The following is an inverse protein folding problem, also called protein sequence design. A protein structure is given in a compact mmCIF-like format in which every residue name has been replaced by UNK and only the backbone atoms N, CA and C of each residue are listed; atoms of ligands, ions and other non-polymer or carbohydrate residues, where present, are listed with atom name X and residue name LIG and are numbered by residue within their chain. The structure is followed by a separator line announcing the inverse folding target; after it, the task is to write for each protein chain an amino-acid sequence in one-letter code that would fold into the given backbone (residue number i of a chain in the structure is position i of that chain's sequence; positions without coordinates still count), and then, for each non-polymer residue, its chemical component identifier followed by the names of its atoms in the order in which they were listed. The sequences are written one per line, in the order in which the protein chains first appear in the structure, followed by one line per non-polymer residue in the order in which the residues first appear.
data_IF_865511894740
#
_entry.id   IF_865511894740
#
_cell.length_a   1.000
_cell.length_b   1.000
_cell.length_c   1.000
_cell.angle_alpha   90.00
_cell.angle_beta   90.00
_cell.angle_gamma   90.00
#
_symmetry.space_group_name_H-M   'P 1'
#
loop_
_entity.id
_entity.type
_entity.pdbx_description
1 polymer ?
#
# COMPACT_ATOMS: atom_id res chain seq x y z
N UNK A 1 34.56 -19.91 32.87
CA UNK A 1 35.32 -19.50 31.70
C UNK A 1 35.14 -20.57 31.01
N UNK A 2 34.67 -20.80 29.31
CA UNK A 2 35.21 -21.78 28.12
C UNK A 2 34.25 -22.96 28.25
N UNK A 3 33.47 -22.83 27.52
CA UNK A 3 33.29 -22.98 26.00
C UNK A 3 33.21 -24.34 25.59
N UNK A 4 31.82 -24.82 25.40
CA UNK A 4 31.85 -26.29 24.81
C UNK A 4 31.25 -25.93 23.35
N UNK A 5 32.53 -26.70 22.52
CA UNK A 5 32.63 -26.62 20.87
C UNK A 5 31.20 -27.61 20.20
N UNK A 6 30.64 -26.81 19.16
CA UNK A 6 29.79 -27.36 18.38
C UNK A 6 30.31 -28.64 17.97
N UNK A 7 29.31 -29.83 17.00
CA UNK A 7 29.81 -30.93 16.16
C UNK A 7 29.66 -30.62 14.80
N UNK A 8 30.28 -31.42 14.40
CA UNK A 8 30.67 -31.54 12.92
C UNK A 8 29.26 -32.51 11.65
N UNK A 9 29.24 -31.54 11.06
CA UNK A 9 28.45 -32.34 9.61
C UNK A 9 29.26 -32.15 8.30
N UNK A 10 29.44 -32.89 7.96
CA UNK A 10 30.39 -33.04 6.58
C UNK A 10 28.84 -33.26 5.50
N UNK A 11 28.82 -32.46 4.25
CA UNK A 11 27.64 -32.74 3.21
C UNK A 11 28.70 -32.88 1.93
N UNK A 12 28.51 -34.10 0.84
CA UNK A 12 29.06 -34.57 0.22
C UNK A 12 28.55 -33.91 -1.30
N UNK A 13 29.23 -33.39 -2.19
CA UNK A 13 28.64 -32.93 -3.50
C UNK A 13 28.39 -34.17 -4.38
N UNK A 14 27.28 -34.13 -5.03
CA UNK A 14 26.84 -34.83 -6.24
C UNK A 14 27.35 -34.08 -7.49
N UNK A 15 28.39 -35.10 -8.51
CA UNK A 15 28.97 -34.53 -9.25
C UNK A 15 28.03 -34.94 -10.45
N UNK A 16 27.25 -34.16 -11.43
CA UNK A 16 26.94 -34.94 -12.61
C UNK A 16 26.06 -33.14 -13.34
N UNK A 17 26.28 -32.91 -14.40
CA UNK A 17 25.87 -31.60 -15.26
C UNK A 17 24.45 -32.22 -16.22
N UNK A 18 23.68 -31.80 -15.85
CA UNK A 18 22.54 -32.55 -16.76
C UNK A 18 21.36 -31.26 -16.97
N UNK A 19 21.79 -30.61 -18.86
CA UNK A 19 21.73 -29.32 -19.62
C UNK A 19 20.03 -29.81 -19.97
N UNK A 20 19.16 -30.17 -19.24
CA UNK A 20 17.46 -29.87 -19.75
C UNK A 20 16.21 -30.03 -18.56
N UNK A 21 15.72 -29.16 -18.05
CA UNK A 21 14.38 -29.23 -17.54
C UNK A 21 14.85 -28.63 -16.15
N UNK A 22 14.01 -27.98 -15.61
CA UNK A 22 14.04 -27.62 -13.83
C UNK A 22 14.10 -26.30 -13.43
N UNK A 23 12.62 -25.73 -13.10
CA UNK A 23 12.31 -24.96 -11.88
C UNK A 23 13.15 -25.52 -10.93
N UNK A 24 14.57 -26.07 -10.09
CA UNK A 24 14.78 -26.02 -8.83
C UNK A 24 15.44 -25.21 -7.72
N UNK A 25 15.04 -24.73 -6.82
CA UNK A 25 15.46 -24.53 -5.37
C UNK A 25 16.26 -23.38 -5.63
N UNK A 26 15.44 -22.58 -4.53
CA UNK A 26 16.32 -21.30 -4.02
C UNK A 26 17.33 -21.67 -3.52
N UNK A 27 18.29 -20.96 -3.98
CA UNK A 27 19.36 -21.07 -3.60
C UNK A 27 19.65 -19.27 -2.79
N UNK A 28 19.64 -18.95 -1.49
CA UNK A 28 19.84 -17.62 -0.87
C UNK A 28 21.36 -17.48 -1.26
N UNK A 29 21.36 -17.16 -2.00
CA UNK A 29 23.13 -15.99 -2.50
C UNK A 29 22.43 -14.43 -2.79
N UNK A 30 23.11 -13.78 -1.41
CA UNK A 30 23.07 -12.72 -1.50
C UNK A 30 22.07 -11.36 -2.20
N UNK A 31 21.28 -11.11 -1.50
CA UNK A 31 20.63 -10.09 -1.20
C UNK A 31 20.03 -8.91 -2.62
N UNK A 32 20.04 -9.64 -3.59
CA UNK A 32 19.36 -9.00 -5.02
C UNK A 32 17.89 -9.06 -4.43
N UNK A 33 17.55 -7.78 -4.48
CA UNK A 33 16.01 -7.47 -4.70
C UNK A 33 15.45 -7.44 -6.03
N UNK A 34 14.75 -8.37 -6.88
CA UNK A 34 14.26 -8.56 -8.06
C UNK A 34 12.70 -8.61 -8.36
N UNK A 35 12.56 -7.69 -8.99
CA UNK A 35 10.90 -7.00 -8.86
C UNK A 35 10.36 -8.14 -9.60
N UNK A 36 11.74 -8.92 -10.85
CA UNK A 36 10.76 -9.99 -11.18
C UNK A 36 10.15 -10.87 -10.43
N UNK A 37 11.08 -11.44 -9.28
CA UNK A 37 10.47 -12.58 -7.82
C UNK A 37 8.80 -11.49 -7.50
N UNK A 38 8.85 -10.69 -7.25
CA UNK A 38 7.66 -9.55 -6.42
C UNK A 38 6.75 -9.93 -7.96
N UNK A 39 6.65 -9.36 -8.83
CA UNK A 39 5.30 -9.61 -9.91
C UNK A 39 5.07 -10.58 -10.56
N UNK A 40 6.02 -11.72 -10.20
CA UNK A 40 5.80 -13.19 -10.47
C UNK A 40 4.84 -13.81 -9.29
N UNK A 41 5.07 -13.13 -8.33
CA UNK A 41 4.44 -14.11 -7.35
C UNK A 41 3.12 -12.73 -6.20
N UNK A 42 2.97 -11.82 -7.01
CA UNK A 42 1.83 -10.57 -6.41
C UNK A 42 1.34 -10.15 -7.38
N UNK A 43 0.49 -9.15 -7.22
CA UNK A 43 -0.20 -8.25 -7.66
C UNK A 43 0.29 -6.72 -7.76
N UNK A 44 1.06 -6.20 -8.28
CA UNK A 44 1.33 -5.13 -7.91
C UNK A 44 1.41 -4.27 -9.24
N UNK A 45 0.47 -3.26 -8.99
CA UNK A 45 0.95 -1.91 -10.17
C UNK A 45 2.18 -2.02 -10.95
N UNK A 46 3.12 -1.65 -10.31
CA UNK A 46 4.42 -1.43 -10.45
C UNK A 46 4.92 -2.32 -11.70
N UNK A 47 4.47 -3.60 -11.74
CA UNK A 47 4.62 -4.64 -12.54
C UNK A 47 4.41 -4.38 -14.11
N UNK A 48 2.72 -3.67 -14.01
CA UNK A 48 1.97 -3.04 -15.29
C UNK A 48 3.24 -2.32 -15.91
N UNK A 49 4.20 -1.96 -15.22
CA UNK A 49 5.35 -0.71 -16.25
C UNK A 49 5.93 -1.49 -17.32
N UNK A 50 6.19 -2.59 -16.69
CA UNK A 50 7.83 -3.65 -17.51
C UNK A 50 6.74 -4.91 -18.34
N UNK A 51 5.67 -4.42 -18.54
CA UNK A 51 5.21 -5.58 -19.37
C UNK A 51 4.12 -4.85 -20.60
N UNK A 52 4.47 -5.89 -22.47
CA UNK A 52 4.21 -5.39 -23.32
C UNK A 52 2.66 -5.74 -23.39
N UNK A 53 1.53 -6.26 -22.48
CA UNK A 53 1.04 -6.72 -23.00
C UNK A 53 -0.24 -7.01 -21.09
N UNK A 54 -1.38 -7.11 -21.20
CA UNK A 54 -1.94 -6.49 -19.86
C UNK A 54 -2.38 -7.87 -19.95
N UNK A 55 -2.91 -8.92 -20.65
CA UNK A 55 -3.62 -9.34 -19.90
C UNK A 55 -3.00 -11.27 -20.91
N UNK A 56 -3.08 -11.94 -19.09
CA UNK A 56 -1.98 -11.27 -18.10
C UNK A 56 -0.90 -10.77 -17.58
N UNK A 57 -1.05 -9.99 -16.93
CA UNK A 57 0.65 -9.92 -16.62
C UNK A 57 1.10 -10.38 -15.85
N UNK A 58 0.75 -11.07 -14.82
CA UNK A 58 1.89 -12.44 -14.35
C UNK A 58 2.32 -13.49 -14.66
N UNK A 59 1.82 -13.37 -16.44
CA UNK A 59 1.72 -14.83 -17.37
C UNK A 59 3.23 -14.38 -17.52
N UNK A 60 3.09 -13.06 -17.92
CA UNK A 60 4.83 -12.19 -18.79
C UNK A 60 6.00 -12.62 -17.73
N UNK A 61 5.62 -13.17 -16.47
CA UNK A 61 7.14 -13.29 -15.34
C UNK A 61 7.03 -14.70 -14.60
N UNK A 62 6.28 -15.45 -15.51
CA UNK A 62 6.36 -17.14 -15.21
C UNK A 62 5.44 -17.17 -13.77
N UNK A 63 4.29 -16.40 -13.61
CA UNK A 63 3.92 -16.57 -12.52
C UNK A 63 2.14 -17.29 -12.60
N UNK A 64 1.23 -17.20 -11.79
CA UNK A 64 -0.18 -17.81 -11.68
C UNK A 64 -0.86 -16.74 -13.06
N UNK A 65 -1.00 -16.86 -13.99
CA UNK A 65 -2.22 -16.66 -14.70
C UNK A 65 -3.62 -16.09 -14.00
N UNK A 66 -3.86 -15.20 -13.90
CA UNK A 66 -5.03 -14.75 -13.72
C UNK A 66 -6.11 -13.99 -14.48
N UNK A 67 -7.09 -15.23 -15.14
CA UNK A 67 -8.09 -15.21 -15.79
C UNK A 67 -9.20 -14.50 -15.88
N UNK A 68 -9.88 -14.91 -14.53
CA UNK A 68 -10.95 -14.30 -13.68
C UNK A 68 -12.39 -14.51 -15.08
N UNK A 69 -12.90 -13.96 -15.90
CA UNK A 69 -14.22 -13.71 -16.78
C UNK A 69 -13.96 -13.42 -17.86
N UNK A 70 -13.82 -14.55 -18.96
CA UNK A 70 -13.32 -14.83 -20.08
C UNK A 70 -14.59 -13.59 -20.76
N UNK A 71 -14.03 -12.82 -21.51
CA UNK A 71 -15.16 -11.42 -22.55
C UNK A 71 -15.01 -11.55 -24.00
N UNK A 72 -14.23 -12.82 -24.34
CA UNK A 72 -13.75 -13.07 -25.51
C UNK A 72 -12.76 -12.64 -26.45
N UNK A 73 -12.21 -13.51 -27.34
CA UNK A 73 -10.75 -12.46 -28.11
C UNK A 73 -9.56 -13.18 -27.14
N UNK A 74 -9.44 -14.06 -26.40
CA UNK A 74 -8.41 -14.20 -25.35
C UNK A 74 -7.75 -12.75 -24.20
N UNK A 75 -9.50 -11.78 -23.85
CA UNK A 75 -9.40 -10.62 -22.96
C UNK A 75 -9.56 -11.27 -21.98
N UNK A 76 -9.52 -10.85 -20.80
CA UNK A 76 -10.06 -11.75 -19.30
C UNK A 76 -10.12 -10.33 -18.74
N UNK A 77 -11.50 -10.15 -17.55
CA UNK A 77 -11.38 -9.60 -16.43
C UNK A 77 -11.00 -9.97 -15.38
N UNK A 78 -9.84 -10.32 -15.37
CA UNK A 78 -8.79 -11.22 -14.40
C UNK A 78 -9.07 -11.10 -12.79
N UNK A 79 -9.11 -9.89 -12.25
CA UNK A 79 -9.37 -9.38 -10.71
C UNK A 79 -10.61 -8.74 -10.32
N UNK A 80 -11.98 -9.41 -10.99
CA UNK A 80 -13.64 -8.93 -10.60
C UNK A 80 -13.67 -8.35 -9.29
N UNK A 81 -12.88 -9.57 -8.19
CA UNK A 81 -13.11 -9.02 -6.48
C UNK A 81 -12.34 -7.85 -6.26
N UNK A 82 -11.05 -7.46 -6.69
CA UNK A 82 -10.98 -6.47 -6.47
C UNK A 82 -11.43 -5.55 -6.95
N UNK A 83 -11.48 -5.30 -8.42
CA UNK A 83 -12.08 -4.26 -8.67
C UNK A 83 -13.77 -3.50 -7.73
N UNK A 84 -14.54 -4.78 -7.07
CA UNK A 84 -15.28 -4.57 -7.02
C UNK A 84 -15.32 -3.73 -5.37
N UNK A 85 -13.93 -4.23 -4.58
CA UNK A 85 -13.71 -4.07 -3.16
C UNK A 85 -13.19 -2.30 -3.52
N UNK A 86 -12.59 -2.11 -4.59
CA UNK A 86 -12.27 -0.93 -4.88
C UNK A 86 -13.52 0.22 -4.44
N UNK A 87 -14.33 0.07 -5.34
CA UNK A 87 -15.37 0.04 -5.49
C UNK A 87 -16.39 0.59 -3.99
N UNK A 88 -16.06 -0.62 -3.46
CA UNK A 88 -16.59 -0.12 -2.55
C UNK A 88 -15.77 1.14 -1.44
N UNK A 89 -14.15 0.50 -1.30
CA UNK A 89 -13.45 1.63 -0.67
C UNK A 89 -13.98 3.43 -1.04
N UNK A 90 -14.23 3.19 -2.43
CA UNK A 90 -14.37 4.71 -2.94
C UNK A 90 -15.83 5.11 -2.03
N UNK A 91 -16.88 3.75 -2.24
CA UNK A 91 -18.42 4.74 -1.36
C UNK A 91 -17.68 4.84 0.20
N UNK A 92 -17.50 3.96 0.76
CA UNK A 92 -17.11 4.35 1.83
C UNK A 92 -16.09 4.95 2.51
N UNK A 93 -14.98 5.57 1.50
CA UNK A 93 -14.35 6.97 1.50
C UNK A 93 -15.11 8.03 1.28
N UNK A 94 -15.95 8.07 0.41
CA UNK A 94 -17.12 9.34 0.28
C UNK A 94 -17.84 9.58 1.57
N UNK A 95 -18.48 8.40 1.97
CA UNK A 95 -19.14 8.28 3.68
C UNK A 95 -17.64 9.06 4.57
N UNK A 96 -17.31 8.58 4.97
CA UNK A 96 -16.04 9.30 6.05
C UNK A 96 -15.37 10.28 5.62
N UNK A 97 -15.51 10.70 4.31
CA UNK A 97 -15.44 12.43 3.85
C UNK A 97 -16.78 13.22 4.52
N UNK A 98 -17.75 12.50 4.18
CA UNK A 98 -18.87 13.01 4.59
C UNK A 98 -18.91 13.30 6.60
N UNK A 99 -18.77 12.07 6.74
CA UNK A 99 -18.56 11.72 8.36
C UNK A 99 -17.75 12.72 8.97
N UNK A 100 -16.62 13.48 8.19
CA UNK A 100 -15.57 14.31 8.45
C UNK A 100 -15.74 15.43 8.48
N UNK A 101 -16.94 16.11 7.39
CA UNK A 101 -16.99 17.70 7.64
C UNK A 101 -18.11 17.70 9.21
N UNK A 102 -18.67 17.06 8.91
CA UNK A 102 -19.92 17.22 10.27
C UNK A 102 -18.69 17.48 11.62
N UNK A 103 -17.83 16.64 11.75
CA UNK A 103 -16.85 17.54 13.00
C UNK A 103 -15.92 18.60 12.95
N UNK A 104 -16.76 19.65 13.11
CA UNK A 104 -16.17 20.71 12.86
C UNK A 104 -15.18 21.40 14.30
N UNK A 105 -15.03 20.19 15.32
CA UNK A 105 -14.29 20.73 16.10
C UNK A 105 -13.17 19.99 15.99
N UNK A 106 -12.74 19.09 15.35
CA UNK A 106 -11.62 17.91 14.89
C UNK A 106 -10.75 18.37 14.88
N UNK A 107 -9.33 17.87 15.41
CA UNK A 107 -8.09 18.36 14.92
C UNK A 107 -7.82 17.86 13.94
N UNK A 108 -7.39 18.43 12.99
CA UNK A 108 -6.44 17.45 11.96
C UNK A 108 -7.55 17.59 10.37
N UNK A 109 -8.61 18.02 10.71
CA UNK A 109 -9.84 17.68 9.80
C UNK A 109 -9.81 17.62 8.24
N UNK A 110 -8.92 18.57 7.87
CA UNK A 110 -8.74 19.44 6.22
C UNK A 110 -7.61 17.60 6.37
N UNK A 111 -6.87 17.89 6.63
CA UNK A 111 -5.42 17.10 6.36
C UNK A 111 -6.20 14.99 6.56
N UNK A 112 -7.44 15.26 7.17
CA UNK A 112 -7.73 14.09 7.00
C UNK A 112 -8.42 13.88 5.89
N UNK A 113 -9.28 14.88 5.51
CA UNK A 113 -10.01 14.60 4.35
C UNK A 113 -9.67 14.71 3.28
N UNK A 114 -8.30 15.36 2.77
CA UNK A 114 -6.95 14.81 2.16
C UNK A 114 -6.64 13.45 2.47
N UNK A 115 -6.30 13.03 3.47
CA UNK A 115 -6.22 11.57 2.90
C UNK A 115 -7.08 10.17 2.35
N UNK A 116 -8.41 10.89 2.89
CA UNK A 116 -9.51 9.99 2.18
C UNK A 116 -9.35 10.28 0.71
N UNK A 117 -9.18 11.94 0.50
CA UNK A 117 -9.43 12.02 -1.10
C UNK A 117 -8.12 11.18 -2.08
N UNK A 118 -6.86 11.73 -1.10
CA UNK A 118 -5.85 10.66 -1.63
C UNK A 118 -6.16 8.92 -1.83
N UNK A 119 -6.99 8.73 -0.92
CA UNK A 119 -7.15 7.08 -0.87
C UNK A 119 -8.66 6.82 -1.89
N UNK A 120 -8.91 7.94 -2.08
CA UNK A 120 -10.12 7.27 -3.23
C UNK A 120 -9.17 7.74 -4.79
N UNK A 121 -8.49 8.04 -4.85
CA UNK A 121 -7.81 8.26 -6.64
C UNK A 121 -6.80 7.31 -6.27
N UNK A 122 -6.30 6.49 -5.36
CA UNK A 122 -5.82 5.16 -5.29
C UNK A 122 -6.17 4.71 -5.76
N UNK A 123 -8.04 4.10 -5.00
CA UNK A 123 -8.90 3.38 -5.39
C UNK A 123 -9.42 2.76 -6.37
N UNK A 124 -9.52 4.56 -7.39
CA UNK A 124 -10.08 4.28 -8.72
C UNK A 124 -8.84 4.05 -9.69
N UNK A 125 -7.87 4.37 -9.46
CA UNK A 125 -6.28 3.67 -10.09
C UNK A 125 -6.01 2.02 -10.26
N UNK A 126 -6.15 1.63 -8.96
CA UNK A 126 -6.44 0.34 -8.31
C UNK A 126 -7.68 -0.47 -9.06
N UNK A 127 -8.73 0.09 -9.53
CA UNK A 127 -10.07 -0.96 -10.46
C UNK A 127 -8.93 -1.33 -11.56
N UNK A 128 -8.17 -0.21 -12.89
CA UNK A 128 -7.86 -0.20 -13.70
C UNK A 128 -6.20 -0.92 -13.98
N UNK A 129 -5.88 -0.92 -12.60
CA UNK A 129 -4.30 -1.16 -12.71
C UNK A 129 -4.35 -2.50 -12.32
N UNK A 130 -4.70 -3.06 -10.79
CA UNK A 130 -4.75 -4.17 -10.38
C UNK A 130 -5.78 -5.27 -10.58
N UNK A 131 -7.02 -4.15 -10.97
CA UNK A 131 -8.30 -5.29 -12.07
C UNK A 131 -8.25 -5.75 -13.18
N UNK A 132 -7.02 -5.59 -13.96
CA UNK A 132 -6.99 -6.32 -14.78
C UNK A 132 -7.83 -5.96 -15.86
N UNK A 133 -7.88 -4.95 -15.88
CA UNK A 133 -9.06 -4.37 -17.47
C UNK A 133 -8.48 -4.96 -18.63
N UNK A 134 -9.23 -4.93 -19.36
CA UNK A 134 -8.08 -5.12 -21.08
C UNK A 134 -7.66 -3.65 -21.97
N UNK A 135 -7.56 -2.92 -21.28
CA UNK A 135 -6.84 -1.51 -21.85
C UNK A 135 -5.87 -1.51 -22.61
N UNK A 136 -5.67 -0.52 -23.45
CA UNK A 136 -4.41 -0.62 -24.55
C UNK A 136 -3.43 -0.28 -23.10
N UNK A 137 -2.20 -0.58 -23.69
CA UNK A 137 -0.95 -0.72 -23.22
C UNK A 137 -0.19 0.43 -22.46
N UNK A 138 -0.52 1.83 -23.40
CA UNK A 138 -0.08 2.88 -22.69
C UNK A 138 -1.14 3.66 -22.27
N UNK A 139 -2.40 3.12 -21.58
CA UNK A 139 -3.25 4.02 -21.07
C UNK A 139 -3.22 3.03 -19.86
N UNK A 140 -3.01 1.88 -19.64
CA UNK A 140 -2.92 0.80 -18.16
C UNK A 140 -1.59 1.42 -17.72
N UNK A 141 -0.38 2.00 -18.97
CA UNK A 141 1.22 2.33 -17.79
C UNK A 141 0.68 3.93 -17.47
N UNK A 142 0.13 4.56 -18.00
CA UNK A 142 -0.55 5.94 -17.43
C UNK A 142 -1.22 5.40 -16.10
N UNK A 143 -2.30 4.82 -16.11
CA UNK A 143 -2.84 4.63 -14.85
C UNK A 143 -1.93 4.42 -13.90
N UNK A 144 -0.99 3.18 -14.13
CA UNK A 144 0.14 2.73 -13.44
C UNK A 144 0.50 4.16 -12.76
N UNK A 145 1.08 4.46 -13.27
CA UNK A 145 1.97 5.57 -12.77
C UNK A 145 1.27 6.68 -12.19
N UNK A 146 0.17 7.04 -12.12
CA UNK A 146 -0.89 7.70 -11.31
C UNK A 146 -0.88 7.22 -10.04
N UNK A 147 -1.60 5.72 -10.02
CA UNK A 147 -1.80 4.58 -9.15
C UNK A 147 -0.19 4.79 -8.00
N UNK A 148 0.73 4.68 -8.32
CA UNK A 148 1.88 4.47 -8.06
C UNK A 148 2.57 6.08 -7.17
N UNK A 149 2.18 6.92 -7.87
CA UNK A 149 1.53 8.12 -7.11
C UNK A 149 1.30 8.43 -6.10
N UNK A 150 0.25 7.87 -6.27
CA UNK A 150 -1.29 8.41 -5.49
C UNK A 150 -1.07 7.86 -4.39
N UNK A 151 -0.75 6.44 -4.79
CA UNK A 151 -0.24 5.53 -2.65
C UNK A 151 0.65 6.46 -2.25
N UNK A 152 2.58 7.06 -3.01
CA UNK A 152 3.06 7.69 -2.03
C UNK A 152 2.67 8.82 -1.40
N UNK A 153 1.81 10.18 -1.96
CA UNK A 153 1.47 11.03 -2.18
C UNK A 153 0.55 10.71 -0.70
N UNK A 154 -0.48 9.61 -0.81
CA UNK A 154 -1.58 9.72 0.91
C UNK A 154 -0.80 8.89 1.61
N UNK A 155 0.17 8.10 1.78
CA UNK A 155 1.45 7.87 2.53
C UNK A 155 1.70 9.02 3.17
N UNK A 156 2.74 9.85 2.36
CA UNK A 156 2.91 11.50 2.78
C UNK A 156 1.78 12.23 3.78
N UNK A 157 0.78 12.05 2.80
CA UNK A 157 -0.28 12.94 3.68
C UNK A 157 -0.62 12.48 5.40
N UNK A 158 -0.94 10.93 4.96
CA UNK A 158 -1.09 10.26 6.53
C UNK A 158 -0.36 10.31 7.46
N UNK A 159 1.36 10.60 7.01
CA UNK A 159 2.68 10.77 8.01
C UNK A 159 2.18 12.32 8.34
N UNK A 160 2.08 13.05 7.34
CA UNK A 160 1.89 14.83 7.93
C UNK A 160 1.05 14.45 8.67
N UNK A 161 -0.28 14.09 8.71
CA UNK A 161 -1.59 13.87 9.94
C UNK A 161 -0.67 13.76 11.39
N UNK A 162 0.02 13.27 11.54
CA UNK A 162 0.31 12.82 12.63
C UNK A 162 1.36 13.80 13.70
N UNK A 163 1.96 14.56 12.26
CA UNK A 163 2.52 15.89 12.80
C UNK A 163 1.39 16.86 13.39
N UNK A 164 0.48 17.00 12.74
CA UNK A 164 -0.40 17.86 12.92
C UNK A 164 -1.08 17.59 14.51
N UNK A 165 -1.39 16.22 14.88
CA UNK A 165 -1.82 15.81 16.14
C UNK A 165 -0.67 16.32 17.20
N UNK A 166 0.67 16.32 16.62
CA UNK A 166 1.76 17.03 18.12
C UNK A 166 1.28 18.51 18.06
N UNK A 167 0.53 19.21 17.18
CA UNK A 167 0.23 20.68 16.62
C UNK A 167 1.82 21.20 16.65
N UNK A 168 2.88 20.23 15.79
CA UNK A 168 3.98 20.81 14.63
C UNK A 168 3.35 21.92 13.79
N UNK A 169 2.77 21.21 13.31
CA UNK A 169 1.54 22.22 12.57
C UNK A 169 0.70 22.96 12.64
N UNK A 170 0.49 24.03 12.87
CA UNK A 170 -0.79 24.67 13.23
C UNK A 170 -2.29 24.25 12.26
N UNK A 171 -2.90 23.69 13.15
CA UNK A 171 -4.29 22.71 11.96
C UNK A 171 -5.25 23.93 11.54
N UNK A 172 -5.70 23.47 10.66
CA UNK A 172 -6.83 24.06 9.54
C UNK A 172 -6.39 25.26 9.02
N UNK A 173 -5.04 26.24 9.51
CA UNK A 173 -4.39 27.03 8.82
C UNK A 173 -4.06 26.81 7.76
N UNK A 174 -4.33 27.96 6.30
CA UNK A 174 -4.04 27.75 5.02
C UNK A 174 -2.50 27.40 4.78
N UNK A 175 -1.62 27.59 5.45
CA UNK A 175 0.07 27.65 5.71
C UNK A 175 -0.19 26.03 6.00
N UNK A 176 -0.74 25.25 7.02
CA UNK A 176 -0.67 23.86 6.81
C UNK A 176 -1.36 23.18 5.93
N UNK A 177 -2.15 23.29 5.30
CA UNK A 177 -3.13 22.80 4.43
C UNK A 177 -2.01 22.92 3.09
N UNK A 178 -1.79 24.02 2.70
CA UNK A 178 -0.64 24.49 1.33
C UNK A 178 0.84 23.44 1.02
N UNK A 179 1.03 23.43 2.97
CA UNK A 179 2.22 22.93 2.76
C UNK A 179 2.28 21.25 2.29
N UNK A 180 1.01 20.92 3.09
CA UNK A 180 0.58 18.99 3.03
C UNK A 180 0.37 19.00 1.79
N UNK A 181 -0.31 19.79 0.81
CA UNK A 181 -0.82 19.77 -0.17
C UNK A 181 0.26 19.74 -1.53
N UNK A 182 1.07 20.79 -1.18
CA UNK A 182 2.06 21.18 -1.79
C UNK A 182 3.18 20.08 -2.18
N UNK A 183 3.32 19.44 -0.47
CA UNK A 183 4.43 18.73 -0.46
C UNK A 183 4.49 17.42 -0.98
N UNK A 184 2.89 17.36 -0.34
CA UNK A 184 1.89 15.75 -1.71
C UNK A 184 2.74 15.69 -2.86
N UNK A 185 2.03 17.29 -3.55
CA UNK A 185 2.22 17.23 -4.79
C UNK A 185 3.89 16.77 -5.38
N UNK A 186 4.39 17.16 -4.57
CA UNK A 186 6.19 17.61 -4.94
C UNK A 186 6.51 15.52 -5.00
N UNK A 187 5.87 14.48 -4.30
CA UNK A 187 6.29 13.59 -4.53
C UNK A 187 5.19 12.88 -4.94
N UNK A 188 3.79 13.23 -5.33
CA UNK A 188 3.16 12.57 -6.66
C UNK A 188 3.50 13.07 -7.95
N UNK A 189 3.96 14.23 -8.50
CA UNK A 189 4.58 14.65 -9.78
C UNK A 189 5.96 14.17 -9.42
N UNK A 190 6.81 13.80 -8.70
CA UNK A 190 8.26 13.34 -8.52
C UNK A 190 8.00 11.77 -9.25
N UNK A 191 7.35 11.06 -8.05
CA UNK A 191 7.07 9.18 -8.18
C UNK A 191 6.75 9.06 -9.71
N UNK A 192 5.31 9.96 -9.91
CA UNK A 192 4.79 9.79 -11.36
C UNK A 192 5.09 10.19 -12.50
N UNK A 193 6.62 11.20 -12.52
CA UNK A 193 7.33 11.31 -13.75
C UNK A 193 8.46 9.93 -13.81
N UNK A 194 8.47 9.14 -12.62
CA UNK A 194 9.99 8.23 -12.75
C UNK A 194 9.09 7.13 -13.02
N UNK A 195 7.67 6.78 -13.00
CA UNK A 195 7.06 5.67 -13.62
C UNK A 195 6.75 5.98 -14.50
N UNK A 196 6.20 7.02 -14.85
CA UNK A 196 6.01 7.05 -16.57
C UNK A 196 7.46 7.38 -17.62
N UNK A 197 8.26 8.10 -17.59
CA UNK A 197 9.91 7.70 -17.74
C UNK A 197 9.97 6.15 -17.54
N UNK A 198 10.18 5.35 -16.97
CA UNK A 198 10.09 4.29 -16.50
C UNK A 198 9.26 3.30 -17.85
N UNK A 199 7.88 3.30 -17.96
CA UNK A 199 6.99 3.29 -18.85
C UNK A 199 7.42 3.39 -20.37
N UNK A 200 7.80 4.38 -20.20
CA UNK A 200 7.76 5.00 -21.69
C UNK A 200 8.95 5.08 -22.41
N UNK A 201 10.15 5.25 -21.71
CA UNK A 201 11.47 5.03 -21.75
C UNK A 201 11.79 6.81 -22.66
N UNK A 202 11.08 7.90 -22.24
CA UNK A 202 11.56 9.27 -22.35
C UNK A 202 12.87 9.30 -22.47
N UNK A 203 13.53 9.48 -21.62
CA UNK A 203 14.96 9.33 -21.12
C UNK A 203 16.16 8.44 -21.64
N UNK A 204 15.86 7.54 -21.11
CA UNK A 204 16.74 6.50 -20.93
C UNK A 204 17.10 5.83 -19.83
N UNK A 205 16.92 7.22 -18.67
CA UNK A 205 17.51 7.38 -17.60
C UNK A 205 16.91 5.97 -16.68
N UNK A 206 15.35 5.70 -16.83
CA UNK A 206 15.19 4.97 -15.31
C UNK A 206 14.91 3.45 -16.38
N UNK A 207 15.49 2.86 -17.69
CA UNK A 207 15.17 2.14 -18.90
C UNK A 207 15.26 1.22 -17.80
N UNK A 208 14.53 -0.15 -18.17
CA UNK A 208 14.76 -1.10 -17.92
C UNK A 208 14.44 -2.36 -18.38
N UNK A 209 15.67 -3.28 -18.28
CA UNK A 209 15.55 -4.69 -19.37
C UNK A 209 15.87 -5.71 -18.73
N UNK A 210 15.08 -6.40 -19.59
CA UNK A 210 15.36 -8.31 -18.56
C UNK A 210 16.99 -8.73 -18.43
N UNK A 211 17.93 -8.29 -19.26
CA UNK A 211 19.28 -8.43 -18.49
C UNK A 211 19.83 -7.57 -17.49
N UNK A 212 18.89 -6.41 -16.82
CA UNK A 212 18.65 -5.55 -15.58
C UNK A 212 17.89 -5.86 -14.47
N UNK A 213 17.17 -7.52 -14.64
CA UNK A 213 16.67 -8.38 -14.15
C UNK A 213 15.21 -7.02 -13.55
N UNK A 214 15.17 -6.00 -14.61
CA UNK A 214 13.94 -5.18 -14.66
C UNK A 214 13.73 -4.40 -13.34
N UNK A 215 15.32 -4.01 -12.63
CA UNK A 215 15.40 -3.07 -11.28
C UNK A 215 15.53 -2.18 -11.89
N UNK A 216 14.28 -1.50 -11.05
CA UNK A 216 14.59 0.21 -11.02
C UNK A 216 14.21 0.30 -9.31
N UNK A 217 15.18 1.40 -8.92
CA UNK A 217 15.84 1.05 -7.45
C UNK A 217 14.82 2.49 -7.17
N UNK A 218 14.89 3.50 -7.67
CA UNK A 218 14.26 4.76 -7.87
C UNK A 218 12.86 4.46 -7.04
N UNK A 219 11.52 3.49 -8.34
CA UNK A 219 10.58 3.12 -8.29
C UNK A 219 10.53 1.80 -6.94
N UNK A 220 11.01 1.17 -6.80
CA UNK A 220 11.35 0.15 -5.31
C UNK A 220 11.50 0.91 -3.93
N UNK A 221 12.10 2.19 -4.05
CA UNK A 221 12.25 3.05 -2.75
C UNK A 221 11.16 3.75 -2.56
N UNK A 222 10.46 4.49 -3.77
CA UNK A 222 9.35 5.53 -3.68
C UNK A 222 7.97 4.90 -3.04
N UNK A 223 7.93 3.98 -4.10
CA UNK A 223 6.59 3.56 -4.30
C UNK A 223 6.22 1.83 -2.80
N UNK A 224 7.55 1.45 -2.43
CA UNK A 224 7.58 0.44 -1.45
C UNK A 224 7.90 0.76 -0.09
N UNK A 225 9.59 1.27 -0.21
CA UNK A 225 10.09 1.48 1.05
C UNK A 225 9.90 2.80 1.54
N UNK A 226 9.41 3.57 1.30
CA UNK A 226 9.34 5.00 1.37
C UNK A 226 7.74 4.69 2.35
N UNK A 227 7.15 4.36 1.18
CA UNK A 227 5.72 4.41 2.41
C UNK A 227 5.44 3.76 3.59
N UNK A 228 6.16 2.29 3.54
CA UNK A 228 6.19 1.85 4.04
C UNK A 228 7.20 2.25 5.65
N UNK A 229 7.66 3.23 5.34
CA UNK A 229 8.72 3.99 6.56
C UNK A 229 7.95 5.24 7.04
N UNK A 230 7.00 5.72 6.37
CA UNK A 230 5.95 6.53 6.31
C UNK A 230 4.92 6.00 7.50
N UNK A 231 4.60 4.73 7.12
CA UNK A 231 3.46 4.19 8.05
C UNK A 231 3.78 4.06 9.37
N UNK A 232 4.96 3.35 9.46
CA UNK A 232 5.60 2.85 10.39
C UNK A 232 5.93 4.37 10.97
N UNK A 233 6.22 5.42 10.91
CA UNK A 233 6.68 6.32 11.29
C UNK A 233 5.43 7.65 12.06
N UNK A 234 3.60 6.95 11.33
CA UNK A 234 3.03 7.63 11.36
C UNK A 234 2.60 6.52 12.86
N UNK A 235 2.49 5.28 12.97
CA UNK A 235 2.01 4.59 13.75
C UNK A 235 2.72 4.74 15.12
N UNK A 236 4.01 5.22 14.89
CA UNK A 236 5.11 5.70 16.20
C UNK A 236 4.57 6.60 16.59
N UNK A 237 4.48 7.63 15.70
CA UNK A 237 3.91 8.91 16.40
C UNK A 237 2.63 9.34 16.86
N UNK A 238 1.87 8.46 16.58
CA UNK A 238 0.24 8.71 16.82
C UNK A 238 0.50 7.54 18.35
N UNK A 239 0.64 6.67 18.31
CA UNK A 239 1.36 6.11 19.52
C UNK A 239 1.68 6.77 20.44
N UNK A 240 2.92 7.26 20.52
CA UNK A 240 3.16 7.88 21.36
C UNK A 240 2.48 9.47 21.87
N UNK A 241 1.92 10.14 21.10
CA UNK A 241 0.67 10.75 21.17
C UNK A 241 -0.31 10.35 22.38
N UNK A 242 -0.65 9.44 21.56
CA UNK A 242 -1.69 8.89 22.72
C UNK A 242 -1.48 8.42 23.47
N UNK A 243 -0.25 7.19 24.52
CA UNK A 243 0.14 7.25 25.61
C UNK A 243 0.71 8.41 26.12
N UNK A 244 1.39 9.35 25.66
CA UNK A 244 2.24 10.00 26.39
C UNK A 244 1.50 11.40 26.72
N UNK A 245 0.72 12.13 25.67
CA UNK A 245 -0.24 13.31 25.46
C UNK A 245 -1.25 13.01 25.72
N UNK A 246 -2.01 12.09 25.19
CA UNK A 246 -3.23 12.16 25.48
C UNK A 246 -3.22 11.25 27.37
N UNK A 247 -2.90 10.16 27.47
CA UNK A 247 -2.79 9.02 28.11
C UNK A 247 -4.09 8.08 28.80
N UNK A 248 -4.62 8.01 27.21
CA UNK A 248 -5.42 6.92 26.95
C UNK A 248 -5.39 5.61 26.09
N UNK A 249 -5.48 4.59 26.52
CA UNK A 249 -5.35 3.40 26.44
C UNK A 249 -6.88 3.03 24.88
N UNK A 250 -7.73 3.43 25.20
CA UNK A 250 -8.61 3.15 24.21
C UNK A 250 -8.40 3.35 22.52
N UNK A 251 -7.97 4.35 22.11
CA UNK A 251 -7.17 4.93 21.03
C UNK A 251 -6.14 4.00 20.72
N UNK A 252 -5.56 3.16 21.27
CA UNK A 252 -3.99 2.77 21.25
C UNK A 252 -4.60 1.45 20.13
N UNK A 253 -5.67 0.49 20.73
CA UNK A 253 -6.77 -0.57 20.82
C UNK A 253 -6.71 -0.38 18.78
N UNK A 254 -7.54 0.60 18.51
CA UNK A 254 -7.71 1.07 17.00
C UNK A 254 -7.01 1.30 16.29
N UNK A 255 -5.88 1.81 16.75
CA UNK A 255 -4.41 2.21 15.90
C UNK A 255 -3.66 0.58 15.56
N UNK A 256 -3.50 0.19 16.52
CA UNK A 256 -2.71 -1.54 16.45
C UNK A 256 -3.95 -2.65 15.88
N UNK A 257 -4.97 -2.33 15.78
CA UNK A 257 -5.98 -3.15 14.64
C UNK A 257 -5.59 -2.58 13.23
N UNK A 258 -5.44 -1.12 12.85
CA UNK A 258 -5.17 -0.99 12.00
C UNK A 258 -4.48 -1.27 11.24
N UNK A 259 -3.03 -0.84 12.48
CA UNK A 259 -1.64 -1.68 10.92
C UNK A 259 -1.99 -2.67 11.43
N UNK A 260 -2.64 -3.48 12.05
CA UNK A 260 -2.63 -5.78 11.92
C UNK A 260 -3.30 -5.80 10.88
N UNK A 261 -4.44 -5.16 10.49
CA UNK A 261 -4.99 -5.34 9.13
C UNK A 261 -4.30 -4.80 7.90
N UNK A 262 -3.82 -4.00 7.89
CA UNK A 262 -2.85 -3.77 7.13
C UNK A 262 -1.83 -4.51 6.63
N UNK A 263 -0.83 -4.90 7.82
CA UNK A 263 0.07 -6.08 7.72
C UNK A 263 -1.03 -7.32 7.26
N UNK A 264 -1.76 -7.88 7.54
CA UNK A 264 -2.26 -9.04 7.06
C UNK A 264 -2.72 -8.64 5.48
N UNK A 265 -3.03 -7.41 5.07
CA UNK A 265 -3.27 -7.21 3.59
C UNK A 265 -2.29 -7.36 2.84
N UNK A 266 -1.37 -6.87 3.29
CA UNK A 266 0.24 -7.29 2.82
C UNK A 266 0.78 -8.50 2.98
N UNK A 267 0.58 -9.27 3.53
CA UNK A 267 0.80 -10.82 3.65
C UNK A 267 0.41 -11.65 2.75
N UNK A 268 -1.42 -11.48 2.69
CA UNK A 268 -2.00 -11.59 1.66
C UNK A 268 -1.58 -11.84 0.09
N UNK A 269 -0.63 -10.30 -0.07
CA UNK A 269 -0.16 -10.33 -1.72
C UNK A 269 0.88 -10.77 -1.71
N UNK A 270 1.49 -10.53 -0.99
CA UNK A 270 3.41 -11.01 -0.88
C UNK A 270 3.46 -12.25 -0.82
N UNK A 271 2.71 -13.09 -0.09
CA UNK A 271 3.66 -14.02 0.30
C UNK A 271 1.89 -15.64 0.29
N UNK A 272 0.71 -15.02 0.20
CA UNK A 272 -0.51 -16.16 -0.33
C UNK A 272 -0.93 -16.02 -1.54
N UNK A 273 -0.69 -14.88 -2.18
CA UNK A 273 -0.98 -14.66 -3.27
C UNK A 273 -1.06 -16.04 -4.54
N UNK A 274 0.12 -15.99 -4.88
CA UNK A 274 0.29 -17.30 -5.02
C UNK A 274 -0.44 -18.62 -5.19
N UNK A 275 -0.49 -19.00 -3.72
CA UNK A 275 -1.04 -20.78 -3.48
C UNK A 275 -2.38 -19.97 -3.35
N UNK A 276 -3.11 -18.71 -3.41
CA UNK A 276 -4.55 -18.59 -3.51
C UNK A 276 -4.35 -18.75 -5.05
N UNK A 277 -4.16 -18.28 -5.96
CA UNK A 277 -4.33 -18.38 -7.66
C UNK A 277 -4.08 -19.75 -8.19
N UNK A 278 -3.35 -20.51 -7.73
CA UNK A 278 -2.60 -22.13 -8.11
C UNK A 278 -4.03 -22.53 -7.75
N UNK A 279 -4.49 -22.61 -6.18
CA UNK A 279 -5.72 -23.18 -5.25
C UNK A 279 -7.24 -23.11 -6.20
N UNK A 280 -7.04 -21.88 -6.81
CA UNK A 280 -8.34 -20.95 -7.41
C UNK A 280 -8.34 -21.46 -8.63
N UNK A 281 -7.41 -22.06 -9.64
CA UNK A 281 -7.28 -22.08 -10.95
C UNK A 281 -7.45 -20.82 -12.02
N UNK A 282 -6.64 -20.00 -11.23
CA UNK A 282 -6.39 -18.53 -11.77
C UNK A 282 -7.81 -17.57 -11.83
N UNK A 283 -8.58 -17.68 -10.66
CA UNK A 283 -9.91 -16.80 -10.61
C UNK A 283 -9.19 -16.18 -9.30
N UNK A 284 -8.95 -15.84 -8.29
CA UNK A 284 -8.47 -15.01 -7.11
C UNK A 284 -7.26 -15.59 -6.81
N UNK A 285 -6.89 -14.07 -6.50
CA UNK A 285 -5.25 -14.23 -5.36
C UNK A 285 -5.06 -13.58 -4.44
N UNK A 286 -4.29 -12.76 -4.04
CA UNK A 286 -4.04 -12.25 -2.76
C UNK A 286 -4.59 -11.07 -3.02
N UNK A 287 -4.50 -10.10 -3.83
CA UNK A 287 -4.89 -8.89 -4.23
C UNK A 287 -6.00 -8.16 -3.76
N UNK A 288 -7.17 -9.56 -3.99
CA UNK A 288 -8.42 -9.39 -3.36
C UNK A 288 -8.62 -8.99 -1.91
N UNK A 289 -7.64 -9.76 -1.32
CA UNK A 289 -7.83 -9.54 0.25
C UNK A 289 -7.10 -8.56 0.81
N UNK A 290 -5.87 -7.76 0.13
CA UNK A 290 -5.17 -6.81 0.16
C UNK A 290 -5.64 -5.77 0.27
N UNK A 291 -6.84 -5.21 -0.93
CA UNK A 291 -7.62 -4.53 -1.17
C UNK A 291 -8.59 -4.08 0.27
N UNK A 292 -9.08 -5.34 0.74
CA UNK A 292 -10.79 -5.33 1.40
C UNK A 292 -9.73 -5.21 2.78
N UNK A 293 -8.37 -5.71 3.42
CA UNK A 293 -7.55 -5.49 4.74
C UNK A 293 -6.99 -4.29 4.16
N UNK A 294 -6.35 -3.36 3.18
CA UNK A 294 -6.56 -1.99 3.32
C UNK A 294 -7.50 -1.27 3.52
N UNK A 295 -8.75 -1.47 2.94
CA UNK A 295 -9.85 -0.31 3.22
C UNK A 295 -10.44 -0.68 4.72
N UNK A 296 -10.24 -1.63 5.56
CA UNK A 296 -10.75 -2.22 6.88
C UNK A 296 -9.55 -1.30 7.80
N UNK A 297 -8.62 -1.12 7.40
CA UNK A 297 -7.35 -0.65 8.10
C UNK A 297 -7.80 0.94 7.44
N UNK A 298 -7.82 1.41 6.77
CA UNK A 298 -8.20 2.98 6.53
C UNK A 298 -9.61 3.32 7.19
N UNK A 299 -10.51 2.20 7.13
CA UNK A 299 -11.73 2.92 8.16
C UNK A 299 -10.82 2.68 9.50
N UNK A 300 -10.51 1.55 10.22
CA UNK A 300 -10.24 1.87 11.42
C UNK A 300 -9.53 3.00 11.29
N UNK A 301 -8.49 3.51 10.27
CA UNK A 301 -7.57 4.88 10.76
C UNK A 301 -8.50 5.89 11.33
N UNK A 302 -9.41 5.93 10.89
CA UNK A 302 -10.56 6.93 10.46
C UNK A 302 -11.41 7.27 12.24
N UNK A 303 -11.35 5.55 12.44
CA UNK A 303 -12.34 5.79 13.49
C UNK A 303 -11.25 5.89 15.15
N UNK A 304 -9.83 5.84 14.37
CA UNK A 304 -8.60 5.91 15.65
C UNK A 304 -8.94 7.55 15.62
N UNK A 305 -8.37 8.23 14.39
CA UNK A 305 -8.58 9.97 14.46
C UNK A 305 -9.88 10.61 14.95
N UNK A 306 -11.04 9.86 14.94
CA UNK A 306 -12.28 10.07 15.48
C UNK A 306 -12.23 10.23 17.00
N UNK A 307 -11.78 8.82 17.27
CA UNK A 307 -11.36 8.64 18.74
C UNK A 307 -10.36 9.72 19.65
N UNK A 308 -9.47 9.72 18.93
CA UNK A 308 -8.96 11.19 19.92
C UNK A 308 -9.19 12.65 19.43
N UNK A 309 -10.47 12.90 18.24
CA UNK A 309 -10.67 14.00 18.19
C UNK A 309 -12.04 14.36 18.83
N UNK A 310 -13.10 13.64 19.31
CA UNK A 310 -14.12 13.43 19.78
C UNK A 310 -14.13 13.73 21.28
N UNK A 311 -14.79 14.86 21.96
CA UNK A 311 -14.75 14.95 23.21
C UNK A 311 -15.31 14.15 24.36
N UNK A 312 -15.31 12.82 24.46
CA UNK A 312 -15.99 12.11 25.34
C UNK A 312 -15.12 12.11 26.40
N UNK A 313 -14.66 13.60 27.23
CA UNK A 313 -13.62 13.36 28.10
C UNK A 313 -15.21 13.81 29.78
N UNK A 314 -14.57 12.93 30.61
CA UNK A 314 -16.08 12.96 31.61
C UNK A 314 -15.29 14.81 32.00
N UNK A 315 -15.96 15.63 31.76
CA UNK A 315 -16.02 16.97 31.92
C UNK A 315 -16.35 16.33 33.90
N UNK A 316 -15.27 17.34 34.86
CA UNK A 316 -15.59 17.36 35.90
C UNK A 316 -16.96 17.54 35.87
N UNK A 317 -17.62 16.34 37.05
CA UNK A 317 -19.04 17.67 37.09
C UNK A 317 -19.06 18.67 37.67
N UNK A 318 -19.46 19.66 37.60
CA UNK A 318 -19.42 20.88 38.79
C UNK A 318 -19.72 20.53 39.84
N UNK A 319 -18.83 20.00 40.62
CA UNK A 319 -18.89 19.90 42.40
C UNK A 319 -19.11 21.01 42.59
N UNK A 320 -20.58 22.22 42.83
CA UNK A 320 -20.64 23.52 43.13
C UNK A 320 -21.85 24.03 42.69
N UNK A 321 -23.06 23.59 43.54
CA UNK A 321 -23.01 24.52 44.44
C UNK A 321 -24.11 24.35 45.54
N UNK A 322 -23.56 23.56 46.53
CA UNK A 322 -24.73 23.78 47.75
C UNK A 322 -24.51 25.27 48.21
N UNK A 323 -25.92 25.99 47.95
CA UNK A 323 -26.13 27.37 48.61
C UNK A 323 -27.51 27.06 49.33
N UNK A 324 -27.50 27.04 50.23
CA UNK A 324 -29.02 27.21 51.48
C UNK A 324 -30.11 26.67 51.17
#
# INVERSE_FOLDING_TARGET
MGSTQFGNFNVSLPTELDTSTGCAKGELTNGDFREQDFCRDSTLPVCNLFVAHNQPPNEAYDGCALTGIDLGNHRYLSNLGSILLAFISILVSLFLLWRSERKKAAVGRREMQLFLLGFIIVEICEIFTVGGFPLDSAVLKGFTAVHIAAITATCWILFLNALVGFQFLDDGTPVSLGLCVASALVFFIGTGYIALDTAFDWTGEFATNPSNHYRNIALCVLYQLFPLVLLVAFFILEAVLVIRVLGEFRPMLYLSAAGLLFAIGQIFNYVISTHLCQASHGKINGALFETLFTLLSVVTVWIFWSSITEDDWPMPMAVGSGYN
#
